data_IF_585546824993
#
_entry.id   IF_585546824993
#
_cell.length_a   1.000
_cell.length_b   1.000
_cell.length_c   1.000
_cell.angle_alpha   90.00
_cell.angle_beta   90.00
_cell.angle_gamma   90.00
#
_symmetry.space_group_name_H-M   'P 1'
#
loop_
_entity.id
_entity.type
_entity.pdbx_description
1 polymer ?
#
# COMPACT_ATOMS: atom_id res chain seq x y z
N UNK A 1 0.42 18.94 44.27
CA UNK A 1 1.20 19.66 43.45
C UNK A 1 0.29 20.12 42.42
N UNK A 2 0.12 21.49 41.93
CA UNK A 2 -0.55 22.37 40.86
C UNK A 2 0.52 22.46 40.17
N UNK A 3 0.00 22.16 38.25
CA UNK A 3 0.95 22.32 37.46
C UNK A 3 -0.36 22.82 36.53
N UNK A 4 0.07 24.24 35.30
CA UNK A 4 -1.28 24.09 34.56
C UNK A 4 -0.19 23.58 33.16
N UNK A 5 -1.14 22.90 32.58
CA UNK A 5 -1.32 22.41 31.70
C UNK A 5 -2.70 22.79 29.96
N UNK A 6 -2.22 21.83 29.01
CA UNK A 6 -3.37 21.78 27.75
C UNK A 6 -3.55 20.88 27.52
N UNK A 7 -5.34 20.53 27.09
CA UNK A 7 -5.43 18.92 26.69
C UNK A 7 -4.73 19.11 25.23
N UNK A 8 -4.42 18.12 24.76
CA UNK A 8 -3.48 17.36 23.62
C UNK A 8 -4.18 16.19 23.29
N UNK A 9 -4.29 16.28 21.94
CA UNK A 9 -4.79 14.55 21.24
C UNK A 9 -3.61 14.26 21.90
N UNK A 10 -3.89 12.76 21.54
CA UNK A 10 -3.13 11.47 21.58
C UNK A 10 -1.95 11.54 20.02
N UNK A 11 -2.56 11.91 19.04
CA UNK A 11 -2.78 12.04 17.89
C UNK A 11 -2.01 13.24 17.71
N UNK A 12 -0.99 13.54 16.68
CA UNK A 12 -0.87 14.59 16.05
C UNK A 12 -1.99 15.28 14.93
N UNK A 13 -2.19 16.34 14.62
CA UNK A 13 -2.98 16.56 13.01
C UNK A 13 -2.40 15.48 11.82
N UNK A 14 -2.85 14.39 11.16
CA UNK A 14 -2.91 13.98 10.18
C UNK A 14 -2.99 14.78 8.40
N UNK A 15 -1.81 15.14 8.17
CA UNK A 15 -1.82 15.63 6.70
C UNK A 15 -2.19 14.60 5.91
N UNK A 16 -3.04 15.18 5.07
CA UNK A 16 -3.44 14.67 3.81
C UNK A 16 -2.59 15.55 2.99
N UNK A 17 -1.80 13.95 1.72
CA UNK A 17 -0.85 14.85 0.89
C UNK A 17 -1.47 13.73 -0.37
N UNK A 18 -1.02 14.27 -1.49
CA UNK A 18 -0.83 13.10 -2.96
C UNK A 18 0.36 13.07 -3.10
N UNK A 19 0.75 11.72 -3.72
CA UNK A 19 1.77 11.35 -4.35
C UNK A 19 2.13 12.06 -5.35
N UNK A 20 0.80 11.29 -6.31
CA UNK A 20 1.41 11.95 -7.86
C UNK A 20 1.26 13.22 -8.20
N UNK A 21 0.13 14.61 -7.13
CA UNK A 21 -0.38 15.45 -7.80
C UNK A 21 -1.59 15.37 -8.45
N UNK A 22 -1.77 16.29 -9.49
CA UNK A 22 -2.58 16.66 -10.07
C UNK A 22 -3.20 17.96 -10.13
N UNK A 23 -4.67 18.19 -10.71
CA UNK A 23 -5.74 18.78 -10.88
C UNK A 23 -6.63 18.83 -10.20
N UNK A 24 -6.97 19.46 -9.53
CA UNK A 24 -8.04 18.99 -8.26
C UNK A 24 -9.51 19.34 -9.10
N UNK A 25 -10.55 18.08 -8.56
CA UNK A 25 -11.53 17.99 -10.00
C UNK A 25 -13.04 18.59 -9.01
N UNK A 26 -12.62 18.06 -7.91
CA UNK A 26 -13.89 18.21 -6.78
C UNK A 26 -12.88 18.65 -4.90
N UNK A 27 -13.25 19.00 -4.61
CA UNK A 27 -13.51 19.31 -3.21
C UNK A 27 -14.98 19.07 -2.36
N UNK A 28 -14.55 18.20 -1.51
CA UNK A 28 -16.28 17.15 -1.04
C UNK A 28 -16.32 17.49 0.19
N UNK A 29 -15.77 18.68 1.34
CA UNK A 29 -15.56 18.86 2.28
C UNK A 29 -14.99 20.03 3.04
N UNK A 30 -15.83 20.64 3.65
CA UNK A 30 -15.33 21.93 4.22
C UNK A 30 -14.26 22.12 5.67
N UNK A 31 -13.60 22.69 6.29
CA UNK A 31 -13.17 23.21 6.79
C UNK A 31 -14.42 23.28 8.57
N UNK A 32 -13.81 22.18 9.20
CA UNK A 32 -14.53 22.31 10.62
C UNK A 32 -15.57 20.93 10.28
N UNK A 33 -15.57 20.64 9.17
CA UNK A 33 -16.78 19.13 8.97
C UNK A 33 -15.91 18.18 9.31
N UNK A 34 -16.64 17.18 10.40
CA UNK A 34 -16.63 16.09 10.56
C UNK A 34 -16.71 15.37 9.86
N UNK A 35 -15.55 13.86 9.56
CA UNK A 35 -15.48 13.23 8.31
C UNK A 35 -15.03 11.57 8.99
N UNK A 36 -15.88 10.91 8.46
CA UNK A 36 -15.36 9.85 9.06
C UNK A 36 -14.50 8.54 8.53
N UNK A 37 -13.40 7.72 9.05
CA UNK A 37 -12.70 6.78 8.18
C UNK A 37 -13.32 6.43 6.79
N UNK A 38 -12.44 6.76 5.88
CA UNK A 38 -13.01 6.06 4.36
C UNK A 38 -13.81 7.32 3.67
N UNK A 39 -14.14 8.41 4.09
CA UNK A 39 -14.99 9.26 3.45
C UNK A 39 -14.16 9.50 2.50
N UNK A 40 -14.73 10.15 1.47
CA UNK A 40 -13.80 11.28 0.12
C UNK A 40 -13.86 12.39 0.70
N UNK A 41 -12.54 13.10 0.58
CA UNK A 41 -12.08 14.11 1.22
C UNK A 41 -11.95 14.99 -0.42
N UNK A 42 -11.11 14.50 -1.04
CA UNK A 42 -11.12 15.13 -2.73
C UNK A 42 -10.76 14.31 -3.67
N UNK A 43 -11.50 14.78 -4.77
CA UNK A 43 -10.78 13.90 -5.78
C UNK A 43 -10.16 14.72 -7.01
N UNK A 44 -8.80 14.30 -7.38
CA UNK A 44 -7.77 14.72 -8.40
C UNK A 44 -8.46 13.86 -9.71
N UNK A 45 -8.21 15.12 -11.03
CA UNK A 45 -8.40 14.38 -12.40
C UNK A 45 -7.78 13.06 -12.62
N UNK A 46 -8.05 12.26 -12.52
CA UNK A 46 -7.69 10.93 -12.94
C UNK A 46 -7.61 10.40 -14.22
N UNK A 47 -7.72 11.38 -15.68
CA UNK A 47 -8.01 10.73 -16.78
C UNK A 47 -7.02 10.33 -17.27
N UNK A 48 -5.34 10.67 -16.59
CA UNK A 48 -4.45 10.29 -17.43
C UNK A 48 -4.01 8.74 -16.63
N UNK A 49 -4.29 8.81 -15.91
CA UNK A 49 -4.06 6.89 -15.32
C UNK A 49 -4.75 6.66 -15.55
N UNK A 50 -6.45 6.78 -15.61
CA UNK A 50 -7.62 6.10 -16.43
C UNK A 50 -6.99 5.65 -17.59
N UNK A 51 -6.55 6.22 -18.28
CA UNK A 51 -6.41 6.06 -20.13
C UNK A 51 -4.99 5.01 -20.21
N UNK A 52 -4.10 5.40 -18.64
CA UNK A 52 -3.18 4.06 -19.20
C UNK A 52 -3.61 2.50 -17.91
N UNK A 53 -4.13 2.92 -17.26
CA UNK A 53 -4.97 1.38 -16.79
C UNK A 53 -5.74 0.51 -17.66
N UNK A 54 -6.57 1.66 -18.29
CA UNK A 54 -7.51 0.99 -19.68
C UNK A 54 -6.57 0.43 -20.88
N UNK A 55 -5.45 1.41 -21.60
CA UNK A 55 -4.29 0.74 -22.50
C UNK A 55 -3.76 -0.45 -21.97
N UNK A 56 -3.36 -0.56 -20.50
CA UNK A 56 -2.80 -2.44 -20.16
C UNK A 56 -3.75 -3.31 -20.15
N UNK A 57 -4.76 -2.97 -19.74
CA UNK A 57 -6.23 -3.87 -19.87
C UNK A 57 -6.23 -4.35 -21.24
N UNK A 58 -6.34 -3.57 -22.35
CA UNK A 58 -6.72 -3.55 -23.87
C UNK A 58 -5.11 -4.73 -24.34
N UNK A 59 -4.46 -4.39 -23.97
CA UNK A 59 -2.55 -4.96 -24.54
C UNK A 59 -2.48 -6.75 -24.00
N UNK A 60 -3.02 -6.94 -22.20
CA UNK A 60 -3.18 -8.06 -21.43
C UNK A 60 -4.03 -8.67 -22.07
N UNK A 61 -5.53 -7.90 -22.22
CA UNK A 61 -6.66 -8.95 -23.16
C UNK A 61 -6.42 -9.48 -24.68
N UNK A 62 -5.25 -8.99 -25.50
CA UNK A 62 -5.06 -8.68 -26.54
C UNK A 62 -4.04 -10.46 -26.60
N UNK A 63 -3.14 -9.90 -25.67
CA UNK A 63 -2.19 -11.20 -25.27
C UNK A 63 -2.52 -12.97 -24.26
N UNK A 64 -3.99 -12.61 -24.20
CA UNK A 64 -4.64 -13.65 -23.24
C UNK A 64 -5.35 -14.00 -24.22
N UNK A 65 -5.80 -13.76 -25.44
CA UNK A 65 -6.28 -14.36 -26.57
C UNK A 65 -5.58 -14.50 -27.28
N UNK A 66 -4.30 -14.90 -27.07
CA UNK A 66 -3.06 -14.85 -28.54
C UNK A 66 -2.36 -16.23 -27.19
N UNK A 67 -2.64 -16.42 -26.06
CA UNK A 67 -2.18 -16.93 -25.15
C UNK A 67 -2.99 -18.67 -25.61
N UNK A 68 -4.38 -18.36 -25.48
CA UNK A 68 -5.41 -19.46 -25.76
C UNK A 68 -5.05 -19.89 -27.08
N UNK A 69 -4.53 -19.50 -28.17
CA UNK A 69 -4.35 -19.87 -29.61
C UNK A 69 -2.93 -20.86 -29.28
N UNK A 70 -1.85 -20.25 -28.87
CA UNK A 70 -1.04 -20.72 -28.21
C UNK A 70 -0.76 -21.98 -28.06
N UNK A 71 -1.61 -21.89 -26.86
CA UNK A 71 -2.30 -23.26 -25.79
C UNK A 71 -2.90 -24.38 -26.93
N UNK A 72 -3.77 -23.92 -27.54
CA UNK A 72 -4.56 -24.68 -28.64
C UNK A 72 -3.13 -24.98 -30.07
N UNK A 73 -2.58 -24.78 -30.08
CA UNK A 73 -1.27 -25.08 -31.12
C UNK A 73 -0.38 -26.34 -30.97
N UNK A 74 -0.14 -25.65 -28.94
CA UNK A 74 0.65 -27.02 -28.70
C UNK A 74 -0.17 -28.32 -28.15
N UNK A 75 -1.00 -28.30 -28.20
CA UNK A 75 -2.41 -29.34 -27.93
C UNK A 75 -2.51 -29.64 -29.33
N UNK A 76 -2.37 -28.95 -30.16
CA UNK A 76 -2.88 -29.76 -31.68
C UNK A 76 -4.32 -29.81 -31.53
N UNK A 77 -4.89 -28.31 -31.33
CA UNK A 77 -6.21 -28.79 -31.35
C UNK A 77 -6.54 -27.74 -32.60
N UNK A 78 -8.06 -27.81 -33.22
CA UNK A 78 -8.24 -27.06 -34.07
C UNK A 78 -9.00 -25.52 -34.17
N UNK A 79 -9.41 -25.57 -32.56
CA UNK A 79 -10.26 -24.51 -32.50
C UNK A 79 -9.99 -24.19 -31.01
N UNK A 80 -9.80 -23.18 -30.47
CA UNK A 80 -9.59 -22.81 -29.18
C UNK A 80 -10.87 -21.74 -28.31
N UNK A 81 -11.36 -21.64 -27.39
CA UNK A 81 -12.74 -21.02 -26.50
C UNK A 81 -11.97 -20.03 -26.25
N UNK A 82 -13.02 -19.06 -26.21
CA UNK A 82 -12.40 -17.49 -25.31
C UNK A 82 -13.60 -17.09 -24.99
N UNK A 83 -13.19 -17.15 -23.38
CA UNK A 83 -14.46 -16.42 -22.80
C UNK A 83 -15.45 -14.79 -23.18
N UNK A 84 -16.75 -15.08 -23.02
CA UNK A 84 -17.55 -14.46 -23.54
C UNK A 84 -16.77 -13.05 -23.27
N UNK A 85 -16.85 -12.62 -22.37
CA UNK A 85 -16.56 -10.63 -21.96
C UNK A 85 -15.05 -10.60 -22.79
N UNK A 86 -13.89 -11.68 -23.36
CA UNK A 86 -12.83 -11.30 -24.25
C UNK A 86 -13.11 -11.00 -25.20
N UNK A 87 -14.52 -11.82 -25.91
CA UNK A 87 -14.77 -12.19 -27.38
C UNK A 87 -15.84 -10.63 -27.64
N UNK A 88 -16.33 -10.15 -26.80
CA UNK A 88 -17.22 -8.94 -26.70
C UNK A 88 -16.36 -7.73 -26.86
N UNK A 89 -15.40 -7.72 -26.07
CA UNK A 89 -14.50 -7.06 -25.99
C UNK A 89 -13.65 -6.44 -26.77
N UNK A 90 -12.73 -7.58 -27.45
CA UNK A 90 -11.92 -7.35 -28.39
C UNK A 90 -12.29 -8.35 -29.33
N UNK A 91 -13.45 -8.44 -30.16
CA UNK A 91 -14.14 -9.27 -31.50
C UNK A 91 -13.18 -9.32 -32.48
N UNK A 92 -12.46 -8.60 -33.37
CA UNK A 92 -11.64 -8.08 -33.96
C UNK A 92 -10.13 -8.95 -34.12
N UNK A 93 -9.45 -8.99 -32.72
CA UNK A 93 -8.66 -9.49 -31.98
C UNK A 93 -8.55 -11.22 -32.03
N UNK A 94 -9.32 -11.64 -31.66
CA UNK A 94 -10.28 -12.86 -31.38
C UNK A 94 -10.57 -13.45 -33.42
N UNK A 95 -11.05 -12.99 -33.98
CA UNK A 95 -11.03 -13.53 -35.28
C UNK A 95 -9.59 -13.19 -35.90
N UNK A 96 -8.65 -12.56 -35.53
CA UNK A 96 -7.52 -12.58 -36.60
C UNK A 96 -6.74 -14.10 -35.80
N UNK A 97 -6.78 -13.73 -34.34
CA UNK A 97 -6.21 -15.21 -34.11
C UNK A 97 -6.50 -16.58 -34.18
N UNK A 98 -8.34 -16.41 -34.89
CA UNK A 98 -8.92 -17.67 -34.88
C UNK A 98 -7.93 -17.82 -36.23
N UNK A 99 -8.22 -16.76 -37.39
CA UNK A 99 -7.45 -17.39 -39.26
C UNK A 99 -5.61 -17.60 -38.56
N UNK A 100 -4.69 -17.00 -37.85
CA UNK A 100 -4.18 -17.22 -37.91
C UNK A 100 -3.25 -18.86 -37.26
N UNK A 101 -4.58 -19.34 -35.99
CA UNK A 101 -4.59 -20.72 -36.02
C UNK A 101 -5.21 -21.96 -36.97
N UNK A 102 -5.94 -21.23 -37.57
CA UNK A 102 -5.93 -22.04 -39.02
C UNK A 102 -5.08 -22.22 -40.18
N UNK A 103 -4.52 -20.50 -40.54
CA UNK A 103 -3.40 -21.25 -41.01
C UNK A 103 -1.94 -21.79 -40.58
N UNK A 104 -1.54 -21.28 -39.84
CA UNK A 104 -0.48 -22.00 -39.33
C UNK A 104 -0.63 -23.55 -38.86
N UNK A 105 -1.73 -24.16 -38.84
CA UNK A 105 -2.08 -25.67 -38.31
C UNK A 105 -2.10 -26.23 -39.88
N UNK A 106 -2.13 -25.34 -40.91
CA UNK A 106 -2.38 -25.83 -42.61
C UNK A 106 -1.11 -26.04 -43.04
N UNK A 107 -0.41 -24.86 -42.73
CA UNK A 107 1.34 -24.86 -42.70
C UNK A 107 2.03 -25.88 -42.09
N UNK A 108 2.03 -26.27 -41.23
CA UNK A 108 2.25 -27.28 -40.43
C UNK A 108 2.26 -28.75 -41.03
N UNK A 109 0.58 -28.69 -41.10
CA UNK A 109 0.13 -30.43 -41.64
C UNK A 109 0.81 -30.53 -42.94
N UNK A 110 0.74 -29.58 -43.79
CA UNK A 110 1.35 -29.37 -45.48
C UNK A 110 2.65 -29.46 -45.15
N UNK A 111 3.51 -28.89 -44.46
CA UNK A 111 4.95 -29.24 -44.14
C UNK A 111 5.60 -30.87 -43.81
N UNK A 112 4.71 -31.12 -42.55
CA UNK A 112 4.54 -33.09 -42.33
C UNK A 112 4.04 -33.86 -42.74
N UNK A 113 3.37 -33.29 -44.06
CA UNK A 113 2.74 -34.33 -44.74
C UNK A 113 3.84 -34.73 -46.17
N UNK A 114 4.56 -33.72 -46.36
CA UNK A 114 5.43 -33.42 -47.39
C UNK A 114 6.17 -34.43 -47.15
N UNK A 115 6.77 -34.10 -45.89
CA UNK A 115 7.99 -34.42 -45.39
C UNK A 115 8.00 -36.10 -44.83
N UNK A 116 6.85 -36.14 -44.69
CA UNK A 116 6.66 -37.90 -44.24
C UNK A 116 6.31 -38.63 -45.65
N UNK A 117 5.36 -38.16 -46.61
CA UNK A 117 6.12 -38.63 -47.93
C UNK A 117 7.16 -39.25 -48.37
N UNK A 118 8.39 -38.17 -48.53
CA UNK A 118 9.48 -38.49 -48.93
C UNK A 118 10.36 -39.19 -48.00
N UNK A 119 9.84 -39.50 -46.95
CA UNK A 119 10.40 -40.43 -45.89
C UNK A 119 10.10 -41.44 -46.18
N UNK A 120 8.48 -42.02 -46.17
CA UNK A 120 8.19 -42.90 -47.05
C UNK A 120 8.74 -43.65 -47.89
N UNK A 121 8.77 -43.09 -49.08
CA UNK A 121 9.79 -43.16 -50.42
C UNK A 121 10.77 -44.03 -50.21
N UNK A 122 11.59 -42.66 -49.95
CA UNK A 122 13.38 -43.26 -48.75
C UNK A 122 13.19 -44.67 -48.04
N UNK A 123 12.24 -44.61 -47.29
CA UNK A 123 12.30 -45.80 -46.77
C UNK A 123 11.77 -46.97 -47.76
N UNK A 124 11.10 -47.09 -48.55
CA UNK A 124 10.61 -48.19 -49.63
C UNK A 124 12.01 -48.32 -50.58
N UNK A 125 12.34 -47.27 -50.86
CA UNK A 125 14.06 -47.54 -51.80
C UNK A 125 15.14 -48.15 -50.93
N UNK A 126 14.85 -48.08 -49.88
CA UNK A 126 16.17 -48.53 -48.86
C UNK A 126 15.74 -49.95 -48.60
N UNK A 127 14.25 -50.42 -48.46
CA UNK A 127 13.62 -51.54 -48.46
C UNK A 127 14.29 -52.55 -49.45
N UNK A 128 14.21 -51.93 -50.74
CA UNK A 128 14.00 -52.51 -52.35
C UNK A 128 15.43 -53.10 -52.25
N UNK A 129 16.19 -52.12 -52.02
CA UNK A 129 18.12 -51.90 -52.23
C UNK A 129 18.30 -53.23 -51.51
N UNK A 130 18.00 -53.22 -50.10
CA UNK A 130 18.61 -54.38 -49.39
C UNK A 130 18.14 -55.70 -49.42
N UNK A 131 16.87 -55.43 -49.86
CA UNK A 131 16.49 -57.03 -50.60
C UNK A 131 17.20 -57.15 -52.02
N UNK A 132 17.60 -56.54 -52.87
CA UNK A 132 18.10 -57.10 -53.90
C UNK A 132 19.81 -57.01 -53.81
N UNK A 133 20.42 -56.22 -52.92
CA UNK A 133 21.71 -57.13 -52.60
C UNK A 133 21.70 -58.38 -51.55
N UNK A 134 20.73 -58.78 -50.91
CA UNK A 134 20.65 -60.05 -50.40
C UNK A 134 20.60 -61.06 -51.19
N UNK A 135 19.88 -60.54 -52.64
CA UNK A 135 19.74 -62.24 -54.06
C UNK A 135 20.96 -61.25 -54.91
N UNK A 136 22.27 -60.63 -54.75
CA UNK A 136 23.35 -60.07 -55.06
C UNK A 136 23.46 -59.39 -56.19
N UNK A 137 22.44 -58.77 -56.86
CA UNK A 137 21.62 -57.91 -57.72
C UNK A 137 22.10 -56.61 -58.00
N UNK A 138 22.45 -55.81 -56.70
CA UNK A 138 23.38 -54.62 -56.66
C UNK A 138 24.23 -54.33 -56.04
N UNK A 139 24.99 -53.84 -56.01
CA UNK A 139 26.69 -53.34 -55.67
C UNK A 139 26.42 -52.68 -54.23
N UNK A 140 26.77 -52.68 -52.86
CA UNK A 140 26.75 -52.76 -51.71
C UNK A 140 26.83 -50.60 -51.44
N UNK A 141 27.34 -49.97 -52.59
CA UNK A 141 27.00 -48.92 -52.63
C UNK A 141 26.03 -48.13 -52.86
N UNK A 142 24.91 -48.70 -53.84
CA UNK A 142 23.80 -48.60 -53.90
C UNK A 142 22.92 -48.76 -52.66
N UNK A 143 22.91 -49.37 -52.11
CA UNK A 143 22.16 -49.72 -50.39
C UNK A 143 22.50 -48.61 -49.92
N UNK A 144 24.13 -48.23 -49.68
CA UNK A 144 24.68 -47.30 -48.47
C UNK A 144 24.53 -45.77 -49.19
N UNK A 145 23.72 -45.66 -50.26
CA UNK A 145 23.03 -44.66 -50.81
C UNK A 145 21.94 -44.29 -50.66
N UNK A 146 20.96 -45.04 -50.63
CA UNK A 146 19.45 -45.50 -50.21
C UNK A 146 19.24 -45.23 -48.90
N UNK A 147 20.26 -45.91 -47.94
CA UNK A 147 20.42 -45.81 -46.60
C UNK A 147 20.63 -44.38 -45.95
N UNK A 148 21.48 -43.52 -46.43
CA UNK A 148 21.79 -42.31 -46.88
C UNK A 148 20.27 -41.37 -46.89
N UNK A 149 20.09 -41.89 -47.96
CA UNK A 149 18.79 -40.95 -48.29
C UNK A 149 17.89 -41.13 -47.31
N UNK A 150 17.44 -41.89 -47.26
CA UNK A 150 16.42 -42.30 -45.70
C UNK A 150 16.59 -41.47 -44.29
N UNK A 151 18.00 -41.76 -44.10
CA UNK A 151 18.50 -41.19 -42.99
C UNK A 151 18.22 -39.66 -42.95
N UNK A 152 18.51 -38.85 -43.93
CA UNK A 152 18.48 -37.51 -44.51
C UNK A 152 17.04 -37.35 -44.36
N UNK A 153 16.23 -38.39 -45.20
CA UNK A 153 14.61 -37.40 -44.98
C UNK A 153 13.63 -37.52 -43.99
N UNK A 154 14.62 -38.77 -42.76
CA UNK A 154 13.49 -38.64 -41.49
C UNK A 154 14.51 -37.84 -40.65
N UNK A 155 15.68 -37.46 -40.80
CA UNK A 155 16.37 -35.71 -39.94
C UNK A 155 15.29 -34.99 -40.69
N UNK A 156 15.13 -34.46 -41.55
CA UNK A 156 14.15 -33.74 -41.87
C UNK A 156 12.86 -33.84 -41.23
N UNK A 157 12.68 -34.85 -41.41
CA UNK A 157 10.66 -34.99 -41.03
C UNK A 157 10.83 -34.62 -39.31
N UNK A 158 11.72 -35.46 -39.12
CA UNK A 158 11.65 -34.93 -37.22
C UNK A 158 11.94 -33.58 -37.20
N UNK A 159 12.99 -32.75 -38.01
CA UNK A 159 13.31 -31.44 -37.75
C UNK A 159 12.45 -30.49 -37.46
N UNK A 160 11.22 -30.98 -38.47
CA UNK A 160 10.14 -30.08 -38.89
C UNK A 160 9.17 -30.00 -37.85
N UNK A 161 8.92 -31.30 -37.05
CA UNK A 161 8.35 -31.51 -35.69
C UNK A 161 8.78 -31.02 -34.63
N UNK A 162 10.14 -31.08 -34.69
CA UNK A 162 10.85 -30.65 -33.38
C UNK A 162 10.92 -29.06 -33.41
N UNK A 163 11.51 -28.70 -34.64
CA UNK A 163 11.57 -26.99 -34.41
C UNK A 163 9.83 -26.26 -34.58
N UNK A 164 8.70 -26.89 -34.93
CA UNK A 164 7.58 -26.20 -34.83
C UNK A 164 7.14 -26.25 -33.58
N UNK A 165 7.78 -27.45 -32.63
CA UNK A 165 7.00 -27.49 -31.42
C UNK A 165 7.97 -26.61 -30.39
N UNK A 166 8.93 -26.21 -30.78
CA UNK A 166 10.23 -25.57 -29.73
C UNK A 166 9.73 -24.36 -30.16
N UNK A 167 9.28 -23.78 -31.34
CA UNK A 167 9.58 -22.18 -31.74
C UNK A 167 7.74 -22.17 -31.32
N UNK A 168 6.88 -22.95 -31.20
CA UNK A 168 5.33 -22.91 -30.54
C UNK A 168 5.51 -22.70 -29.13
N UNK A 169 6.54 -23.61 -28.17
CA UNK A 169 6.68 -23.45 -26.67
C UNK A 169 7.46 -22.02 -26.16
N UNK A 170 8.50 -21.58 -27.06
CA UNK A 170 9.21 -20.21 -26.42
C UNK A 170 8.18 -19.17 -26.82
N UNK A 171 7.15 -19.09 -28.13
CA UNK A 171 6.08 -17.77 -28.30
C UNK A 171 5.48 -17.86 -26.98
N UNK A 172 5.04 -19.35 -26.84
CA UNK A 172 3.87 -19.51 -25.82
C UNK A 172 4.49 -18.45 -24.29
N UNK A 173 5.85 -19.04 -24.00
CA UNK A 173 6.65 -19.08 -22.95
C UNK A 173 6.71 -17.51 -22.78
N UNK A 174 7.38 -16.93 -23.91
CA UNK A 174 7.68 -15.34 -23.99
C UNK A 174 6.31 -14.55 -24.02
N UNK A 175 5.09 -14.95 -24.41
CA UNK A 175 3.76 -14.25 -23.69
C UNK A 175 3.30 -14.28 -22.73
N UNK A 176 3.80 -15.84 -21.99
CA UNK A 176 3.27 -15.39 -20.68
C UNK A 176 4.12 -14.18 -19.56
N UNK A 177 5.34 -13.85 -20.11
CA UNK A 177 6.19 -13.27 -19.23
C UNK A 177 5.77 -11.72 -19.39
N UNK A 178 5.31 -11.46 -20.76
CA UNK A 178 5.07 -10.18 -21.43
C UNK A 178 3.37 -10.21 -20.56
N UNK A 179 2.52 -10.87 -20.29
CA UNK A 179 1.64 -10.81 -19.32
C UNK A 179 1.41 -10.82 -18.23
N UNK A 180 3.02 -11.16 -17.79
CA UNK A 180 3.36 -11.28 -16.21
C UNK A 180 3.56 -9.95 -15.88
N UNK A 181 4.34 -9.19 -16.81
CA UNK A 181 5.24 -7.68 -16.76
C UNK A 181 4.11 -6.91 -17.05
N UNK A 182 3.09 -6.87 -17.82
CA UNK A 182 2.11 -6.23 -18.32
C UNK A 182 1.01 -5.73 -16.77
N UNK A 183 0.47 -7.15 -15.97
CA UNK A 183 0.01 -7.09 -14.90
C UNK A 183 0.62 -6.47 -14.23
N UNK A 184 1.79 -6.74 -13.91
CA UNK A 184 2.55 -5.99 -12.82
C UNK A 184 2.55 -4.05 -12.34
N UNK A 185 2.56 -3.74 -14.16
CA UNK A 185 1.85 -2.28 -15.07
C UNK A 185 1.01 -1.91 -14.87
N UNK A 186 -0.20 -2.82 -14.68
CA UNK A 186 -1.37 -2.84 -14.57
C UNK A 186 -1.89 -2.53 -12.64
N UNK A 187 -1.35 -3.24 -11.87
CA UNK A 187 -1.47 -3.07 -10.57
C UNK A 187 -0.98 -1.86 -10.32
N UNK A 188 0.41 -1.50 -10.84
CA UNK A 188 1.07 0.11 -10.24
C UNK A 188 -0.07 0.74 -11.28
N UNK A 189 -0.74 1.17 -12.27
CA UNK A 189 -1.11 2.30 -12.65
C UNK A 189 -2.66 2.05 -11.91
N UNK A 190 -3.28 0.92 -11.47
CA UNK A 190 -4.48 1.00 -10.23
C UNK A 190 -4.19 1.48 -9.33
N UNK A 191 -3.46 1.14 -8.75
CA UNK A 191 -2.60 1.96 -7.48
C UNK A 191 -2.62 3.37 -7.75
N UNK A 192 -2.16 4.32 -8.51
CA UNK A 192 -1.88 5.59 -8.84
C UNK A 192 -3.28 6.13 -9.12
N UNK A 193 -3.93 5.64 -9.89
CA UNK A 193 -5.24 6.09 -9.74
C UNK A 193 -6.68 5.96 -8.74
N UNK A 194 -5.95 5.12 -7.82
CA UNK A 194 -6.70 4.88 -6.53
C UNK A 194 -5.99 6.15 -5.85
N UNK A 195 -5.14 6.43 -6.14
CA UNK A 195 -4.68 7.43 -4.87
C UNK A 195 -5.33 8.86 -5.19
N UNK A 196 -5.53 8.88 -6.67
CA UNK A 196 -6.47 10.35 -7.08
C UNK A 196 -7.95 10.58 -6.06
N UNK A 197 -8.52 10.06 -5.59
CA UNK A 197 -9.29 9.74 -4.81
C UNK A 197 -8.96 9.73 -3.33
N UNK A 198 -8.33 10.91 -2.32
CA UNK A 198 -8.13 11.13 -1.36
C UNK A 198 -9.16 10.96 -0.26
N UNK A 199 -9.06 9.95 0.67
CA UNK A 199 -10.22 9.58 1.58
C UNK A 199 -9.65 9.40 3.00
N UNK A 200 -10.28 9.69 3.96
CA UNK A 200 -10.20 9.74 5.45
C UNK A 200 -9.46 8.82 5.76
N UNK A 201 -8.07 8.84 6.41
CA UNK A 201 -7.64 7.84 7.28
C UNK A 201 -8.03 7.46 8.71
N UNK A 202 -8.82 8.31 9.18
CA UNK A 202 -9.37 8.03 10.62
C UNK A 202 -10.43 8.88 10.12
N UNK A 203 -11.24 8.82 11.75
CA UNK A 203 -12.28 9.99 12.00
C UNK A 203 -11.63 11.31 12.63
N UNK A 204 -12.07 11.98 12.14
CA UNK A 204 -11.73 13.36 12.82
C UNK A 204 -12.48 14.80 12.16
N UNK A 205 -11.75 15.84 12.63
CA UNK A 205 -12.46 17.13 11.78
C UNK A 205 -11.31 17.73 10.60
N UNK A 206 -11.97 18.07 10.03
CA UNK A 206 -11.06 18.93 8.93
C UNK A 206 -10.41 20.15 9.23
N UNK A 207 -9.32 20.42 9.10
CA UNK A 207 -8.66 21.81 9.72
C UNK A 207 -7.69 21.96 8.80
N UNK A 208 -7.51 23.28 8.11
CA UNK A 208 -7.14 23.69 7.40
C UNK A 208 -7.05 23.56 5.88
N UNK A 209 -7.69 24.26 5.13
CA UNK A 209 -7.37 23.63 3.21
C UNK A 209 -6.33 24.43 2.77
N UNK A 210 -5.66 23.85 2.46
CA UNK A 210 -4.53 24.28 1.31
C UNK A 210 -4.58 24.25 0.69
N UNK A 211 -5.63 23.48 -0.23
CA UNK A 211 -5.89 23.98 -1.55
C UNK A 211 -7.20 23.56 -1.63
N UNK A 212 -7.72 24.85 -2.42
CA UNK A 212 -9.63 25.31 -2.13
C UNK A 212 -9.82 25.38 -3.60
N UNK A 213 -9.21 25.58 -4.38
CA UNK A 213 -9.47 26.28 -6.01
C UNK A 213 -9.82 25.00 -6.85
N UNK A 214 -10.86 24.74 -7.05
CA UNK A 214 -11.08 23.44 -8.00
C UNK A 214 -10.54 23.92 -9.46
N UNK A 215 -9.76 23.49 -10.32
CA UNK A 215 -9.03 23.45 -11.14
C UNK A 215 -7.77 23.84 -10.92
N UNK A 216 -7.17 23.91 -9.66
CA UNK A 216 -5.90 23.99 -9.59
C UNK A 216 -5.31 23.32 -9.33
N UNK A 217 -3.77 23.35 -9.98
CA UNK A 217 -2.60 22.42 -9.42
C UNK A 217 -2.78 21.83 -8.41
N UNK A 218 -2.13 20.51 -7.62
CA UNK A 218 -1.63 19.84 -6.70
C UNK A 218 -0.21 19.35 -7.13
N UNK A 219 0.57 19.78 -6.52
CA UNK A 219 2.12 19.25 -6.64
C UNK A 219 2.33 18.28 -6.05
N UNK A 220 3.20 17.22 -6.64
CA UNK A 220 3.56 15.81 -5.75
C UNK A 220 4.03 16.08 -4.53
N UNK A 221 3.53 15.68 -3.79
CA UNK A 221 3.61 15.31 -2.32
C UNK A 221 2.91 16.73 -1.10
N UNK A 222 2.62 17.44 -2.11
CA UNK A 222 1.72 18.94 -1.50
C UNK A 222 0.52 18.74 -0.79
N UNK A 223 0.31 19.31 -0.04
CA UNK A 223 -0.57 19.14 1.53
C UNK A 223 -1.34 19.98 0.80
N UNK A 224 -2.84 18.90 0.97
CA UNK A 224 -4.06 19.46 0.50
C UNK A 224 -5.16 20.15 1.86
N UNK A 225 -5.17 19.05 2.68
CA UNK A 225 -5.81 19.25 3.89
C UNK A 225 -5.43 18.79 5.44
N UNK A 226 -5.31 19.16 6.71
CA UNK A 226 -5.46 17.96 7.90
C UNK A 226 -6.51 17.88 8.63
N UNK A 227 -6.14 16.74 9.13
CA UNK A 227 -7.28 16.02 9.87
C UNK A 227 -7.24 16.41 11.15
N UNK A 228 -7.71 16.91 12.32
CA UNK A 228 -7.54 16.38 13.45
C UNK A 228 -8.84 15.34 14.00
N UNK A 229 -7.79 14.12 14.49
CA UNK A 229 -8.64 12.85 15.07
C UNK A 229 -9.49 12.96 16.40
N UNK A 230 -10.73 12.32 16.41
CA UNK A 230 -11.32 12.76 17.04
C UNK A 230 -11.78 11.98 18.44
N UNK A 231 -11.57 10.15 18.10
CA UNK A 231 -12.03 9.43 18.67
C UNK A 231 -10.30 8.43 19.86
N UNK A 232 -9.74 9.63 19.66
CA UNK A 232 -8.48 9.33 20.26
C UNK A 232 -8.40 9.54 22.15
N UNK A 233 -7.56 8.76 22.68
CA UNK A 233 -7.61 9.07 23.71
C UNK A 233 -6.59 10.33 24.13
N UNK A 234 -7.38 11.39 25.12
CA UNK A 234 -7.57 12.95 25.41
C UNK A 234 -5.85 12.49 26.43
N UNK A 235 -5.16 13.73 26.41
CA UNK A 235 -4.16 13.95 27.37
C UNK A 235 -3.72 15.17 27.57
N UNK A 236 -3.30 15.46 29.13
CA UNK A 236 -2.97 16.80 29.15
C UNK A 236 -1.75 17.09 29.11
N UNK A 237 -1.33 17.82 28.46
CA UNK A 237 0.56 18.41 28.43
C UNK A 237 0.59 19.49 29.63
N UNK A 238 0.88 18.82 31.04
CA UNK A 238 0.81 19.78 32.06
C UNK A 238 2.58 20.19 31.88
N UNK A 239 2.64 21.17 32.40
CA UNK A 239 4.40 22.09 32.43
C UNK A 239 4.49 22.07 34.16
N UNK A 240 5.26 21.23 34.11
CA UNK A 240 6.19 21.16 35.42
C UNK A 240 7.36 21.82 36.27
N UNK A 241 7.68 22.51 37.08
CA UNK A 241 9.17 23.36 37.21
C UNK A 241 10.22 22.27 37.94
N UNK A 242 11.27 22.81 37.31
CA UNK A 242 12.58 21.94 37.42
C UNK A 242 12.35 21.01 39.21
N UNK A 243 11.96 21.97 39.76
CA UNK A 243 12.22 21.24 41.00
C UNK A 243 11.45 20.90 41.95
N UNK A 244 10.13 20.46 41.09
CA UNK A 244 9.23 19.66 41.89
C UNK A 244 9.50 17.92 40.50
N UNK A 245 10.30 18.16 39.66
CA UNK A 245 10.06 16.98 38.79
C UNK A 245 10.66 15.53 39.96
N UNK A 246 11.19 15.59 40.73
CA UNK A 246 11.66 14.79 41.73
C UNK A 246 10.98 13.77 42.39
N UNK A 247 9.31 14.29 42.53
CA UNK A 247 8.26 14.31 43.49
C UNK A 247 7.52 13.35 42.19
N UNK A 248 7.65 13.25 40.96
CA UNK A 248 6.59 12.74 39.58
C UNK A 248 7.29 11.64 39.40
N UNK A 249 6.46 10.30 39.26
CA UNK A 249 6.78 8.92 38.75
C UNK A 249 5.55 8.99 37.68
N UNK A 250 5.94 7.93 36.49
CA UNK A 250 4.97 7.49 35.52
C UNK A 250 3.67 6.43 36.56
N UNK A 251 2.91 6.49 36.24
CA UNK A 251 1.85 5.29 36.71
C UNK A 251 1.05 6.66 37.63
N UNK A 252 1.49 7.35 38.15
CA UNK A 252 0.70 8.03 39.28
C UNK A 252 -0.42 9.22 38.73
N UNK A 253 -1.47 8.87 40.43
CA UNK A 253 -2.82 9.27 40.29
C UNK A 253 -2.26 11.17 40.10
N UNK A 254 -3.32 11.42 38.82
CA UNK A 254 -3.28 12.94 38.52
C UNK A 254 -5.18 13.60 38.72
N UNK A 255 -4.98 14.74 39.09
CA UNK A 255 -6.58 15.27 39.00
C UNK A 255 -6.80 16.87 38.11
N UNK A 256 -7.45 16.19 36.84
CA UNK A 256 -7.37 17.32 35.76
C UNK A 256 -9.01 18.30 36.04
N UNK A 257 -8.36 19.10 36.09
CA UNK A 257 -9.62 20.44 36.01
C UNK A 257 -9.41 21.23 34.88
N UNK A 258 -10.32 21.12 33.61
CA UNK A 258 -10.70 21.86 33.00
C UNK A 258 -11.05 23.42 33.13
N UNK A 259 -9.97 24.64 32.53
CA UNK A 259 -10.59 25.90 32.94
C UNK A 259 -11.55 26.08 32.19
N UNK A 260 -11.94 25.82 31.14
CA UNK A 260 -13.41 26.18 30.55
C UNK A 260 -14.72 25.73 31.05
N UNK A 261 -14.64 24.61 31.86
CA UNK A 261 -15.61 24.45 32.94
C UNK A 261 -15.45 24.49 34.40
N UNK A 262 -16.57 24.74 35.22
CA UNK A 262 -16.64 24.97 36.68
C UNK A 262 -16.49 23.51 37.14
N UNK A 263 -15.35 23.32 38.19
CA UNK A 263 -15.13 22.08 38.33
C UNK A 263 -16.11 21.85 40.18
N UNK A 264 -16.86 23.10 40.18
CA UNK A 264 -17.21 22.15 41.45
C UNK A 264 -18.44 21.87 41.01
N UNK A 265 -18.87 22.27 39.91
CA UNK A 265 -20.59 21.77 39.02
C UNK A 265 -20.64 20.09 38.40
N UNK A 266 -19.27 20.44 37.29
CA UNK A 266 -19.18 19.47 36.32
C UNK A 266 -18.21 18.21 36.87
N UNK A 267 -17.65 18.96 38.59
CA UNK A 267 -16.01 17.61 38.71
C UNK A 267 -15.01 17.69 37.96
N UNK A 268 -14.08 16.93 38.61
CA UNK A 268 -12.99 16.94 37.85
C UNK A 268 -12.67 15.59 37.50
N UNK A 269 -11.56 15.49 36.56
CA UNK A 269 -11.34 14.07 35.80
C UNK A 269 -10.37 13.60 36.50
N UNK A 270 -10.39 12.19 36.31
CA UNK A 270 -9.33 11.40 36.54
C UNK A 270 -8.09 11.15 35.57
N UNK A 271 -6.86 10.81 35.74
CA UNK A 271 -6.15 10.72 34.78
C UNK A 271 -4.47 10.63 35.74
N UNK A 272 -3.77 9.60 34.95
CA UNK A 272 -2.56 8.93 35.27
C UNK A 272 -1.26 9.37 34.34
N UNK A 273 -0.24 9.55 35.00
CA UNK A 273 1.09 10.09 34.55
C UNK A 273 1.37 9.38 33.44
N UNK A 274 1.85 9.15 31.87
CA UNK A 274 2.05 8.11 31.26
C UNK A 274 3.22 8.84 30.90
N UNK A 275 3.53 9.95 30.87
CA UNK A 275 5.11 10.63 29.84
C UNK A 275 5.49 11.32 30.65
N UNK A 276 6.99 11.51 31.39
CA UNK A 276 7.56 12.76 31.66
C UNK A 276 8.66 12.80 30.75
N UNK A 277 8.63 14.13 30.02
CA UNK A 277 10.10 13.93 29.27
C UNK A 277 11.06 13.93 30.16
N UNK A 278 12.13 13.61 28.72
CA UNK A 278 13.47 13.38 29.47
C UNK A 278 14.51 14.66 29.93
N UNK A 279 14.07 15.79 28.72
CA UNK A 279 14.34 17.16 29.33
C UNK A 279 13.92 18.34 29.83
N UNK A 280 14.35 19.24 30.03
CA UNK A 280 13.71 20.83 29.92
C UNK A 280 13.15 21.25 28.51
N UNK A 281 11.96 21.89 28.61
CA UNK A 281 11.42 23.29 27.67
C UNK A 281 11.38 24.30 28.27
N UNK A 282 12.31 25.57 27.25
CA UNK A 282 12.15 26.70 27.46
C UNK A 282 11.07 27.44 26.44
N UNK A 283 10.23 28.56 27.31
CA UNK A 283 9.39 28.90 26.35
C UNK A 283 10.30 30.74 25.61
N UNK A 284 10.51 30.28 24.73
CA UNK A 284 10.94 31.18 23.59
C UNK A 284 10.62 32.84 23.53
N UNK A 285 9.76 32.74 23.71
CA UNK A 285 8.67 34.29 23.74
C UNK A 285 8.69 34.54 25.53
N UNK A 286 9.26 34.22 26.50
CA UNK A 286 8.92 34.22 27.98
C UNK A 286 9.99 35.42 28.03
N UNK A 287 9.62 36.70 28.56
CA UNK A 287 10.95 37.70 29.04
C UNK A 287 12.02 37.25 30.01
N UNK A 288 11.56 36.09 30.55
CA UNK A 288 13.24 35.21 31.16
C UNK A 288 13.15 33.96 30.57
N UNK A 289 13.58 33.46 29.22
CA UNK A 289 14.12 32.32 29.32
C UNK A 289 14.71 31.22 30.22
N UNK A 290 15.38 31.58 31.35
CA UNK A 290 15.89 30.59 32.00
C UNK A 290 14.40 30.43 33.74
N UNK A 291 14.11 31.37 33.83
CA UNK A 291 13.02 31.36 34.72
C UNK A 291 11.61 30.61 33.94
N UNK A 292 11.12 30.06 32.63
CA UNK A 292 10.64 29.61 31.83
C UNK A 292 10.28 28.25 31.76
N UNK A 293 12.07 27.52 32.33
CA UNK A 293 12.32 26.31 32.24
C UNK A 293 10.98 25.28 32.81
N UNK A 294 10.79 24.26 31.97
CA UNK A 294 10.33 23.48 32.30
C UNK A 294 10.15 22.37 31.19
N UNK A 295 9.48 21.02 32.99
CA UNK A 295 9.28 19.99 32.21
C UNK A 295 8.09 19.75 31.88
N UNK A 296 7.57 18.60 30.74
CA UNK A 296 6.37 18.34 29.81
C UNK A 296 6.18 17.03 30.66
N UNK A 297 4.74 17.28 31.27
CA UNK A 297 4.43 15.85 31.94
C UNK A 297 3.29 15.66 30.94
N UNK A 298 3.29 14.86 30.65
CA UNK A 298 1.34 13.87 29.97
C UNK A 298 1.08 13.05 30.73
N UNK A 299 -0.33 13.34 30.95
CA UNK A 299 -1.04 12.59 31.74
C UNK A 299 -2.33 12.01 30.93
N UNK A 300 -2.37 10.76 30.99
CA UNK A 300 -3.56 9.79 30.33
C UNK A 300 -4.75 10.61 31.16
N UNK A 301 -6.37 10.78 30.27
CA UNK A 301 -6.92 11.04 31.37
C UNK A 301 -8.05 9.87 31.07
N UNK A 302 -8.54 9.46 32.47
CA UNK A 302 -9.70 8.30 32.04
C UNK A 302 -11.11 8.67 31.74
N UNK A 303 -11.20 8.34 30.45
CA UNK A 303 -12.57 8.79 29.86
C UNK A 303 -13.78 7.55 29.73
N UNK A 304 -13.68 6.98 31.15
CA UNK A 304 -14.11 5.30 31.27
C UNK A 304 -14.79 5.77 32.65
N UNK A 305 -14.45 6.14 33.52
CA UNK A 305 -15.44 6.76 34.78
C UNK A 305 -16.13 8.13 34.71
N UNK A 306 -16.50 8.76 33.16
CA UNK A 306 -16.91 9.63 33.34
C UNK A 306 -18.55 9.71 34.45
N UNK A 307 -18.82 10.41 35.21
CA UNK A 307 -19.86 10.95 35.67
C UNK A 307 -21.64 11.35 34.89
N UNK A 308 -22.78 11.51 34.98
CA UNK A 308 -23.29 12.07 34.20
C UNK A 308 -23.21 13.15 33.64
N UNK A 309 -22.81 14.12 34.46
CA UNK A 309 -22.47 15.71 34.31
C UNK A 309 -21.53 15.68 33.66
N UNK A 310 -20.70 14.87 33.92
CA UNK A 310 -19.32 15.02 32.79
C UNK A 310 -19.39 14.86 31.46
N UNK A 311 -20.30 13.20 30.78
CA UNK A 311 -20.62 13.31 29.89
C UNK A 311 -21.17 13.88 28.90
N UNK A 312 -21.34 15.18 29.31
CA UNK A 312 -22.27 16.62 28.85
C UNK A 312 -21.04 17.21 28.56
N UNK A 313 -20.05 17.05 28.72
CA UNK A 313 -18.64 18.15 28.46
C UNK A 313 -18.01 17.84 27.27
N UNK A 314 -18.36 18.84 26.45
CA UNK A 314 -17.45 18.74 24.93
C UNK A 314 -15.91 19.00 24.84
N UNK A 315 -15.10 17.94 25.32
CA UNK A 315 -13.54 18.07 25.50
C UNK A 315 -12.75 18.17 23.90
N UNK A 316 -12.57 19.53 24.03
CA UNK A 316 -11.79 19.65 22.45
C UNK A 316 -9.91 20.03 23.16
N UNK A 317 -8.99 19.54 22.19
CA UNK A 317 -7.73 20.31 22.20
C UNK A 317 -7.63 21.08 21.97
N UNK A 318 -6.25 21.92 22.53
CA UNK A 318 -6.45 23.63 22.81
C UNK A 318 -6.89 23.80 24.13
N UNK A 319 -8.04 23.05 24.74
CA UNK A 319 -8.72 23.64 26.23
C UNK A 319 -7.50 23.47 27.37
N UNK A 320 -7.45 25.07 28.01
CA UNK A 320 -6.45 24.94 29.37
C UNK A 320 -6.83 23.75 30.57
N UNK A 321 -6.06 23.65 31.58
CA UNK A 321 -6.31 22.69 32.17
C UNK A 321 -5.56 23.15 33.16
N UNK A 322 -6.11 22.81 34.57
CA UNK A 322 -4.95 22.51 35.99
C UNK A 322 -4.60 21.20 36.04
N UNK A 323 -3.66 20.86 36.20
CA UNK A 323 -3.34 19.29 36.88
C UNK A 323 -2.95 19.17 37.97
N UNK A 324 -3.63 18.29 39.15
CA UNK A 324 -3.33 18.64 40.25
C UNK A 324 -2.52 16.55 40.08
N UNK A 325 -1.12 17.19 40.43
CA UNK A 325 -0.42 15.72 40.62
C UNK A 325 -0.32 15.30 42.30
N UNK A 326 -0.85 13.33 42.51
CA UNK A 326 -0.97 13.53 43.64
C UNK A 326 0.69 12.92 44.11
N UNK A 327 1.12 13.24 45.13
CA UNK A 327 3.23 13.43 45.20
C UNK A 327 2.99 12.53 46.25
N UNK A 328 1.91 12.20 46.82
CA UNK A 328 1.99 11.21 48.23
C UNK A 328 1.41 11.83 49.11
N UNK A 329 1.37 11.43 50.30
CA UNK A 329 0.93 11.48 51.62
C UNK A 329 1.65 11.90 52.46
N UNK A 330 2.02 12.51 53.27
CA UNK A 330 3.04 13.54 54.57
C UNK A 330 2.77 12.87 55.59
N UNK A 331 3.03 12.22 56.50
CA UNK A 331 2.48 12.44 58.12
C UNK A 331 2.67 13.81 58.84
N UNK A 332 1.46 13.72 59.19
CA UNK A 332 1.78 15.53 60.21
C UNK A 332 2.92 16.01 60.95
N UNK A 333 3.33 14.42 60.88
CA UNK A 333 4.27 14.26 62.05
C UNK A 333 5.74 14.99 61.45
N UNK A 334 5.96 14.66 60.06
CA UNK A 334 7.34 15.13 59.18
C UNK A 334 7.15 16.34 58.74
N UNK A 335 5.61 17.31 58.79
CA UNK A 335 5.29 18.10 58.44
C UNK A 335 5.98 19.27 59.82
N UNK A 336 5.42 19.33 61.04
CA UNK A 336 5.68 19.85 61.87
C UNK A 336 7.59 19.57 62.27
N UNK A 337 7.80 18.44 62.28
CA UNK A 337 9.57 18.91 62.23
C UNK A 337 10.37 18.94 61.04
N UNK A 338 10.21 19.16 59.98
CA UNK A 338 10.32 19.91 58.84
C UNK A 338 11.38 21.14 58.69
N UNK A 339 10.77 22.14 59.52
CA UNK A 339 11.48 23.59 60.25
C UNK A 339 13.08 22.94 60.86
N UNK A 340 12.83 22.04 61.50
CA UNK A 340 13.45 21.43 62.80
C UNK A 340 15.06 21.28 61.95
N UNK A 341 14.56 19.72 61.26
CA UNK A 341 15.48 19.62 60.46
C UNK A 341 16.26 20.54 59.23
N UNK A 342 15.60 21.59 59.07
CA UNK A 342 16.08 22.53 57.86
C UNK A 342 17.27 23.13 59.03
N UNK A 343 16.81 23.35 60.18
CA UNK A 343 17.74 24.39 60.78
C UNK A 343 19.03 23.56 61.61
N UNK A 344 18.76 21.99 61.32
CA UNK A 344 20.12 21.71 61.57
C UNK A 344 21.53 21.46 60.57
N UNK A 345 20.64 21.42 59.19
CA UNK A 345 21.50 21.73 57.98
C UNK A 345 22.50 23.37 58.07
N UNK A 346 21.37 24.72 58.78
CA UNK A 346 21.98 26.12 58.55
C UNK A 346 22.88 26.51 59.46
N UNK A 347 23.13 25.12 60.54
CA UNK A 347 24.23 25.47 61.52
C UNK A 347 25.30 24.58 61.25
N UNK A 348 25.91 23.76 60.56
CA UNK A 348 26.94 23.02 59.84
C UNK A 348 27.41 24.15 58.73
N UNK A 349 28.34 24.67 59.62
CA UNK A 349 29.31 25.41 58.60
C UNK A 349 30.40 24.01 58.11
N UNK A 350 31.05 25.12 56.55
CA UNK A 350 31.84 24.28 56.09
C UNK A 350 33.15 24.11 56.35
#
# INVERSE_FOLDING_TARGET
>A
MRADGEMISSSRPQIIQNLEGGILAELLVKEGQVVAEGDVLARLRGTQFQSSVDDLQDQIIALDIRRLRLEAELEGRHEFGVPEALQVRSPEIVASERALLVARQTEYATAREGARQVLAQAEQEKQLMEDLLKKKIVALIEVTRARKAYADAKIRHDEIVTKTGLERAEEYSDTLKEIATLKQGLKSGQDQLSRTTLRAPLRGIVNGLAVTTIGGVVRPGEEILQIIPLDEELFVEARVQPKNIANIRRGQEATVKLSAYDYTIYGSLKGEVDVISADTFKDENARDPDASAHYKVTVKVDMSQLNARQSRIEIRPGMQANVELHTGAKTVLTYLLKPLYKSREAFREP
#
